data_IF_146983781138
#
_entry.id   IF_146983781138
#
_cell.length_a   1.000
_cell.length_b   1.000
_cell.length_c   1.000
_cell.angle_alpha   90.00
_cell.angle_beta   90.00
_cell.angle_gamma   90.00
#
_symmetry.space_group_name_H-M   'P 1'
#
loop_
_entity.id
_entity.type
_entity.pdbx_description
1 polymer ?
#
# COMPACT_ATOMS: atom_id res chain seq x y z
N UNK A 1 11.82 18.62 -10.76
CA UNK A 1 11.76 17.55 -10.72
C UNK A 1 10.87 16.86 -12.21
N UNK A 2 11.94 15.43 -12.64
CA UNK A 2 10.70 14.38 -13.50
C UNK A 2 9.12 13.76 -12.81
N UNK A 3 8.83 14.05 -13.28
CA UNK A 3 7.11 13.07 -13.34
C UNK A 3 7.47 11.79 -12.36
N UNK A 4 8.71 10.81 -13.19
CA UNK A 4 8.80 9.65 -12.09
C UNK A 4 9.88 9.88 -11.31
N UNK A 5 10.85 11.14 -10.99
CA UNK A 5 11.13 11.08 -9.48
C UNK A 5 10.41 11.71 -8.41
N UNK A 6 9.49 12.29 -9.27
CA UNK A 6 8.21 12.53 -8.12
C UNK A 6 7.38 11.79 -7.69
N UNK A 7 7.01 10.38 -8.48
CA UNK A 7 6.50 9.52 -8.03
C UNK A 7 7.49 8.37 -6.79
N UNK A 8 8.29 8.51 -6.98
CA UNK A 8 9.65 7.89 -6.66
C UNK A 8 9.66 7.87 -5.20
N UNK A 9 9.85 9.25 -5.08
CA UNK A 9 10.22 10.25 -3.80
C UNK A 9 8.49 10.30 -3.17
N UNK A 10 7.21 10.57 -3.75
CA UNK A 10 6.43 10.09 -3.09
C UNK A 10 6.12 9.00 -2.29
N UNK A 11 6.63 7.72 -3.28
CA UNK A 11 6.14 6.43 -2.66
C UNK A 11 7.19 6.13 -1.38
N UNK A 12 8.33 6.29 -1.98
CA UNK A 12 9.28 6.26 -0.58
C UNK A 12 8.94 7.28 1.03
N UNK A 13 8.52 8.34 0.50
CA UNK A 13 8.80 8.86 1.51
C UNK A 13 7.24 9.19 2.37
N UNK A 14 6.20 8.80 1.96
CA UNK A 14 4.68 8.50 2.74
C UNK A 14 3.94 7.10 2.66
N UNK A 15 4.92 6.13 1.72
CA UNK A 15 4.23 5.00 1.92
C UNK A 15 5.10 3.92 2.52
N UNK A 16 6.47 4.92 2.10
CA UNK A 16 7.03 3.74 3.43
C UNK A 16 7.68 2.24 2.30
N UNK A 17 7.36 2.55 1.04
CA UNK A 17 8.19 1.39 0.24
C UNK A 17 9.67 1.22 -0.68
N UNK A 18 10.20 0.83 -0.10
CA UNK A 18 11.51 1.07 -0.47
C UNK A 18 11.74 0.49 -2.39
N UNK A 19 11.91 1.63 -2.91
CA UNK A 19 12.61 1.36 -4.07
C UNK A 19 13.74 1.34 -4.21
N UNK A 20 14.36 0.99 -5.79
CA UNK A 20 15.67 0.95 -5.95
C UNK A 20 16.18 2.03 -6.80
N UNK A 21 17.24 3.20 -6.18
CA UNK A 21 17.67 4.45 -6.80
C UNK A 21 18.74 4.16 -7.93
N UNK A 22 19.54 2.37 -7.87
CA UNK A 22 20.32 2.41 -8.80
C UNK A 22 21.47 1.36 -8.08
N UNK A 23 21.22 0.12 -9.40
CA UNK A 23 22.18 -0.73 -8.82
C UNK A 23 22.51 -1.40 -10.06
N UNK A 24 23.88 -1.72 -10.48
CA UNK A 24 24.57 -2.99 -11.67
C UNK A 24 23.79 -4.57 -10.65
N UNK A 25 22.99 -5.08 -12.20
CA UNK A 25 22.54 -6.44 -11.84
C UNK A 25 23.15 -7.22 -12.99
N UNK A 26 23.43 -7.97 -13.56
CA UNK A 26 24.18 -8.75 -14.46
C UNK A 26 24.66 -8.20 -15.61
N UNK A 27 25.23 -7.17 -15.53
CA UNK A 27 25.77 -5.95 -16.27
C UNK A 27 24.69 -4.74 -16.61
N UNK A 28 23.63 -4.82 -16.75
CA UNK A 28 22.44 -3.97 -16.49
C UNK A 28 22.56 -3.03 -15.72
N UNK A 29 21.95 -1.47 -15.96
CA UNK A 29 21.83 -1.02 -14.94
C UNK A 29 20.19 -0.89 -14.35
N UNK A 30 20.05 -0.82 -12.96
CA UNK A 30 18.60 -1.12 -12.72
C UNK A 30 18.03 0.13 -11.86
N UNK A 31 17.09 0.61 -12.11
CA UNK A 31 16.50 2.03 -11.11
C UNK A 31 14.95 1.67 -10.89
N UNK A 32 14.51 2.27 -10.23
CA UNK A 32 13.18 2.35 -10.48
C UNK A 32 12.11 3.98 -10.70
N UNK A 33 13.89 5.03 -10.88
CA UNK A 33 13.30 6.01 -11.97
C UNK A 33 12.72 6.22 -13.09
N UNK A 34 11.66 5.00 -13.45
CA UNK A 34 11.05 4.98 -14.47
C UNK A 34 9.92 4.93 -14.86
N UNK A 35 9.58 5.01 -16.41
CA UNK A 35 7.96 5.54 -16.11
C UNK A 35 7.07 4.07 -15.98
N UNK A 36 7.66 2.61 -16.14
CA UNK A 36 6.93 1.54 -16.02
C UNK A 36 7.01 1.79 -14.39
N UNK A 37 7.35 2.68 -13.43
CA UNK A 37 6.59 2.29 -11.96
C UNK A 37 5.31 2.13 -12.24
N UNK A 38 4.44 3.04 -13.42
CA UNK A 38 2.71 3.81 -13.43
C UNK A 38 2.28 2.57 -13.26
N UNK A 39 2.80 1.22 -14.07
CA UNK A 39 2.02 -0.08 -14.47
C UNK A 39 2.74 -1.44 -13.14
N UNK A 40 3.84 -0.87 -12.17
CA UNK A 40 4.40 -1.74 -11.40
C UNK A 40 5.64 -2.57 -11.61
N UNK A 41 6.11 -1.99 -12.39
CA UNK A 41 7.46 -2.10 -13.03
C UNK A 41 8.35 -2.00 -12.00
N UNK A 42 8.64 -2.45 -11.01
CA UNK A 42 9.92 -2.22 -9.72
C UNK A 42 10.96 -3.54 -10.03
N UNK A 43 12.00 -3.12 -9.70
CA UNK A 43 13.64 -3.73 -9.46
C UNK A 43 12.95 -4.95 -8.43
N UNK A 44 12.71 -4.79 -7.04
CA UNK A 44 12.72 -5.48 -5.98
C UNK A 44 11.42 -5.84 -6.22
N UNK A 45 9.75 -5.29 -6.44
CA UNK A 45 8.92 -5.56 -6.37
C UNK A 45 8.26 -4.86 -4.86
N UNK A 46 7.14 -5.24 -4.05
CA UNK A 46 6.68 -4.84 -3.23
C UNK A 46 6.36 -5.69 -2.43
N UNK A 47 5.94 -6.13 -0.78
CA UNK A 47 5.18 -6.77 -0.38
C UNK A 47 3.83 -7.20 0.49
N UNK A 48 3.36 -7.96 0.48
CA UNK A 48 1.80 -7.59 1.36
C UNK A 48 0.89 -6.51 1.54
N UNK A 49 2.34 -6.67 2.36
CA UNK A 49 1.97 -5.55 3.73
C UNK A 49 2.31 -4.19 3.25
N UNK A 50 3.12 -4.07 2.81
CA UNK A 50 2.79 -2.50 1.93
C UNK A 50 1.90 -2.13 1.27
N UNK A 51 1.57 -3.11 0.72
CA UNK A 51 0.59 -3.04 -0.73
C UNK A 51 -0.73 -2.98 0.31
N UNK A 52 -1.28 -3.81 1.61
CA UNK A 52 -2.18 -3.65 2.46
C UNK A 52 -2.24 -2.09 3.44
N UNK A 53 -0.80 -1.83 3.63
CA UNK A 53 -0.84 -0.39 4.41
C UNK A 53 -1.43 0.60 3.36
N UNK A 54 -0.61 0.48 2.43
CA UNK A 54 -0.58 1.55 0.94
C UNK A 54 -2.77 1.74 0.88
N UNK A 55 -2.87 0.91 0.67
CA UNK A 55 -4.54 0.33 0.42
C UNK A 55 -5.61 1.18 1.36
N UNK A 56 -5.07 1.15 2.48
CA UNK A 56 -5.76 0.96 3.69
C UNK A 56 -5.39 2.63 3.66
N UNK A 57 -4.97 3.89 3.32
CA UNK A 57 -5.12 4.84 2.99
C UNK A 57 -6.68 5.36 2.27
N UNK A 58 -7.27 4.53 1.60
CA UNK A 58 -8.38 5.24 0.74
C UNK A 58 -9.56 5.41 1.69
N UNK A 59 -9.68 4.23 2.21
CA UNK A 59 -11.17 3.98 2.84
C UNK A 59 -10.75 4.69 4.05
N UNK A 60 -9.27 5.25 5.21
CA UNK A 60 -9.17 6.47 6.27
C UNK A 60 -8.68 7.65 5.87
N UNK A 61 -9.79 8.36 4.89
CA UNK A 61 -10.16 9.48 4.09
C UNK A 61 -8.24 10.27 3.73
N UNK A 62 -7.24 9.28 3.21
CA UNK A 62 -6.09 9.45 2.73
C UNK A 62 -4.83 9.83 3.72
N UNK A 63 -5.07 9.00 4.99
CA UNK A 63 -4.64 8.89 6.12
C UNK A 63 -3.73 7.59 5.98
N UNK A 64 -2.33 7.31 5.81
CA UNK A 64 -1.40 6.69 6.24
C UNK A 64 -1.32 5.83 7.76
N UNK A 65 -1.06 4.77 7.71
CA UNK A 65 -1.10 3.98 9.08
C UNK A 65 -0.12 2.46 9.05
N UNK A 66 1.03 2.53 9.51
CA UNK A 66 1.79 2.22 9.59
C UNK A 66 1.03 0.58 9.96
N UNK A 67 0.84 -0.63 9.76
CA UNK A 67 0.62 -1.58 10.68
C UNK A 67 1.70 -2.44 11.75
N UNK A 68 0.53 -3.35 12.66
CA UNK A 68 1.66 -3.68 13.98
C UNK A 68 0.96 -4.86 13.94
N UNK A 69 1.59 -5.50 14.96
CA UNK A 69 1.48 -6.94 15.11
C UNK A 69 0.93 -6.72 16.80
N UNK A 70 1.74 -6.16 17.93
CA UNK A 70 1.23 -6.25 19.13
C UNK A 70 1.41 -4.20 19.04
N UNK A 71 0.22 -4.27 20.58
CA UNK A 71 0.38 -2.73 20.51
C UNK A 71 1.00 -2.09 22.17
N UNK A 72 1.58 -3.38 23.13
CA UNK A 72 1.53 -3.08 24.16
C UNK A 72 2.60 -4.64 24.50
N UNK A 73 3.56 -4.36 25.31
CA UNK A 73 4.70 -5.02 25.68
C UNK A 73 4.95 -4.68 27.45
N UNK A 74 4.09 -5.83 28.29
CA UNK A 74 4.37 -5.50 29.99
C UNK A 74 5.10 -6.61 30.32
N UNK A 75 5.98 -6.65 31.69
CA UNK A 75 6.42 -7.41 31.90
C UNK A 75 5.81 -7.45 33.59
N UNK A 76 5.88 -9.06 34.19
CA UNK A 76 5.48 -8.94 35.82
C UNK A 76 6.77 -8.69 36.68
N UNK A 77 7.18 -8.21 37.44
CA UNK A 77 7.83 -7.79 38.48
C UNK A 77 7.44 -7.91 39.82
N UNK A 78 7.93 -8.87 40.96
CA UNK A 78 7.46 -8.28 42.22
C UNK A 78 5.84 -8.51 41.63
N UNK A 79 5.15 -9.27 41.28
CA UNK A 79 3.40 -9.40 41.11
C UNK A 79 2.98 -8.36 40.47
N UNK A 80 3.89 -7.35 40.40
CA UNK A 80 2.90 -6.01 39.29
C UNK A 80 3.16 -5.75 38.26
N UNK A 81 2.14 -5.34 37.42
CA UNK A 81 2.60 -5.08 35.67
C UNK A 81 3.76 -3.89 35.69
N UNK A 82 4.48 -4.06 34.98
CA UNK A 82 5.37 -2.98 34.66
C UNK A 82 5.05 -3.11 32.87
N UNK A 83 4.71 -1.73 32.65
CA UNK A 83 4.99 -1.36 31.29
C UNK A 83 6.63 -1.11 30.71
N UNK A 84 6.75 -1.65 29.62
CA UNK A 84 8.10 -1.98 28.64
C UNK A 84 8.24 -1.06 27.75
N UNK A 85 6.72 -0.90 27.15
CA UNK A 85 6.48 -0.19 25.58
C UNK A 85 5.42 -0.56 25.40
N UNK A 86 5.12 0.73 25.31
CA UNK A 86 3.58 0.94 24.24
C UNK A 86 3.91 1.42 22.84
N UNK A 87 3.41 0.95 21.72
CA UNK A 87 3.01 1.82 20.44
C UNK A 87 1.81 2.49 20.23
N UNK A 88 2.20 3.95 20.40
CA UNK A 88 1.19 5.03 20.11
C UNK A 88 0.93 4.94 17.97
N UNK A 89 -0.14 4.77 18.17
CA UNK A 89 -0.72 5.10 16.58
C UNK A 89 -0.22 6.44 15.88
N UNK A 90 0.93 6.47 14.38
CA UNK A 90 0.99 8.09 14.50
C UNK A 90 -0.09 7.62 13.20
N UNK A 91 -0.66 9.14 12.78
CA UNK A 91 -1.69 8.56 11.01
C UNK A 91 -1.16 10.10 10.66
N UNK A 92 -0.66 9.57 8.95
CA UNK A 92 0.31 10.56 8.14
C UNK A 92 -0.90 10.53 7.24
N UNK A 93 -1.19 12.15 7.21
CA UNK A 93 -2.13 12.70 6.02
C UNK A 93 -1.12 11.98 4.65
N UNK A 94 -1.08 11.61 3.84
CA UNK A 94 -0.47 11.42 2.38
C UNK A 94 -1.49 11.56 1.08
N UNK A 95 -2.34 12.03 1.17
CA UNK A 95 -3.39 12.35 0.16
C UNK A 95 -4.81 13.13 0.67
N UNK A 96 -5.28 13.64 -0.01
CA UNK A 96 -6.39 14.90 0.27
C UNK A 96 -7.90 13.57 0.50
N UNK A 97 -8.57 14.20 1.56
CA UNK A 97 -9.88 13.02 1.69
C UNK A 97 -10.28 13.18 0.51
N UNK A 98 -10.53 14.49 -0.44
CA UNK A 98 -11.75 14.69 -1.62
C UNK A 98 -11.02 13.26 -2.73
N UNK A 99 -9.33 13.25 -2.44
CA UNK A 99 -8.57 12.74 -3.56
C UNK A 99 -8.82 10.99 -3.13
N UNK A 100 -8.93 10.48 -1.73
CA UNK A 100 -9.28 9.40 -1.31
C UNK A 100 -10.60 8.87 -1.61
N UNK A 101 -11.73 9.59 -1.47
CA UNK A 101 -12.97 9.79 -2.14
C UNK A 101 -13.04 9.21 -3.00
N UNK A 102 -12.61 9.76 -4.69
CA UNK A 102 -12.44 9.72 -5.56
C UNK A 102 -11.55 8.10 -5.99
N UNK A 103 -10.98 7.86 -5.33
CA UNK A 103 -10.05 6.32 -5.90
C UNK A 103 -11.22 5.32 -5.17
N UNK A 104 -11.77 5.62 -3.80
CA UNK A 104 -12.61 4.86 -3.71
C UNK A 104 -14.00 4.65 -4.67
N UNK A 105 -14.06 5.73 -4.91
CA UNK A 105 -15.41 5.60 -5.85
C UNK A 105 -14.84 5.15 -7.46
N UNK A 106 -13.73 4.73 -8.00
CA UNK A 106 -12.63 4.09 -8.85
C UNK A 106 -12.62 2.61 -8.87
N UNK A 107 -11.92 2.46 -7.06
CA UNK A 107 -11.92 1.14 -7.13
C UNK A 107 -13.34 0.28 -6.71
N UNK A 108 -13.94 0.29 -6.30
CA UNK A 108 -15.69 -0.11 -6.64
C UNK A 108 -15.71 -0.52 -8.35
N UNK A 109 -15.43 0.34 -9.46
CA UNK A 109 -15.67 0.00 -10.72
C UNK A 109 -15.23 -1.77 -11.12
N UNK A 110 -14.14 -1.41 -10.23
CA UNK A 110 -13.20 -3.08 -10.26
C UNK A 110 -13.98 -4.32 -10.23
N UNK A 111 -15.28 -4.73 -9.11
CA UNK A 111 -15.78 -5.52 -8.92
C UNK A 111 -17.47 -5.59 -9.62
N UNK A 112 -17.16 -4.28 -10.29
CA UNK A 112 -18.71 -4.40 -11.19
C UNK A 112 -18.70 -5.39 -12.34
N UNK A 113 -19.56 -5.65 -12.79
CA UNK A 113 -19.66 -6.47 -13.83
C UNK A 113 -18.53 -6.27 -15.27
N UNK A 114 -18.29 -5.07 -15.45
CA UNK A 114 -17.16 -4.56 -16.56
C UNK A 114 -15.80 -4.74 -16.08
N UNK A 115 -15.67 -4.62 -14.95
CA UNK A 115 -14.54 -4.65 -13.86
C UNK A 115 -14.20 -5.94 -14.24
N UNK A 116 -12.22 -5.95 -13.72
CA UNK A 116 -11.01 -6.86 -13.83
C UNK A 116 -11.31 -7.75 -12.61
N UNK A 117 -12.25 -7.63 -11.42
CA UNK A 117 -12.32 -8.51 -10.67
C UNK A 117 -14.22 -8.74 -11.02
N UNK A 118 -14.81 -8.53 -11.96
CA UNK A 118 -16.24 -8.23 -11.96
C UNK A 118 -16.92 -9.98 -11.60
N UNK A 119 -17.91 -9.39 -10.69
CA UNK A 119 -18.77 -10.64 -9.90
C UNK A 119 -18.21 -11.16 -8.62
N UNK A 120 -16.54 -10.53 -8.52
CA UNK A 120 -15.72 -11.42 -7.10
C UNK A 120 -16.10 -10.40 -5.72
N UNK A 121 -16.68 -9.34 -5.98
CA UNK A 121 -17.06 -8.26 -4.52
C UNK A 121 -17.60 -9.09 -3.49
N UNK A 122 -17.70 -8.64 -2.41
CA UNK A 122 -18.38 -9.63 -1.24
C UNK A 122 -19.94 -9.22 -1.13
N UNK A 123 -20.81 -10.27 -1.14
CA UNK A 123 -21.92 -9.92 -1.01
C UNK A 123 -22.61 -8.97 0.30
N UNK A 124 -23.66 -8.29 -0.06
CA UNK A 124 -24.11 -6.93 0.82
C UNK A 124 -22.86 -6.49 1.55
N UNK A 125 -21.80 -6.09 1.35
CA UNK A 125 -21.12 -5.17 1.07
C UNK A 125 -20.05 -4.48 0.01
N UNK A 126 -20.26 -2.97 0.16
CA UNK A 126 -19.10 -2.15 -0.55
C UNK A 126 -17.72 -3.00 -0.66
N UNK A 127 -17.16 -2.73 -1.90
CA UNK A 127 -15.95 -3.50 -1.56
C UNK A 127 -15.11 -2.39 -3.04
N UNK A 128 -13.74 -2.57 -2.53
CA UNK A 128 -13.12 -1.24 -3.52
C UNK A 128 -11.53 -2.34 -3.45
N UNK A 129 -11.18 -1.80 -4.68
CA UNK A 129 -9.90 -2.54 -4.67
C UNK A 129 -9.04 -2.53 -6.45
N UNK A 130 -8.20 -3.25 -6.36
CA UNK A 130 -7.51 -2.97 -7.76
C UNK A 130 -6.78 -4.40 -7.84
N UNK A 131 -7.17 -5.22 -9.67
CA UNK A 131 -5.88 -6.32 -9.94
C UNK A 131 -4.73 -5.94 -10.45
N UNK A 132 -3.95 -6.48 -9.98
CA UNK A 132 -2.88 -6.65 -10.72
C UNK A 132 -2.15 -7.78 -11.98
N UNK A 133 -1.47 -7.71 -12.83
CA UNK A 133 -1.21 -8.89 -13.37
C UNK A 133 0.08 -8.55 -13.96
N UNK A 134 1.02 -9.15 -13.92
CA UNK A 134 2.67 -9.42 -14.34
C UNK A 134 2.53 -10.27 -15.72
N UNK A 135 3.80 -9.57 -16.30
CA UNK A 135 3.90 -10.50 -17.47
C UNK A 135 3.94 -12.03 -17.96
N UNK A 136 4.53 -12.46 -16.95
CA UNK A 136 4.38 -14.08 -16.46
C UNK A 136 3.17 -14.53 -15.33
N UNK A 137 2.59 -13.92 -16.16
CA UNK A 137 0.87 -14.59 -15.53
C UNK A 137 0.85 -14.43 -13.91
N UNK A 138 1.49 -13.76 -13.10
CA UNK A 138 1.07 -13.65 -11.97
C UNK A 138 0.14 -12.79 -11.07
N UNK A 139 -0.97 -12.35 -10.92
CA UNK A 139 -1.63 -12.21 -10.52
C UNK A 139 -2.32 -11.61 -9.24
N UNK A 140 -2.42 -10.85 -8.86
CA UNK A 140 -2.98 -10.57 -7.17
C UNK A 140 -3.81 -8.85 -7.13
N UNK A 141 -4.21 -9.13 -6.26
CA UNK A 141 -5.40 -8.28 -5.78
C UNK A 141 -4.94 -7.61 -4.60
N UNK A 142 -5.11 -6.49 -4.53
CA UNK A 142 -5.43 -5.83 -3.13
C UNK A 142 -7.17 -4.84 -3.16
N UNK A 143 -7.58 -5.15 -1.28
CA UNK A 143 -9.06 -5.19 -2.02
C UNK A 143 -8.97 -4.12 -0.41
N UNK A 144 -10.20 -3.75 -0.04
CA UNK A 144 -10.44 -3.34 1.44
C UNK A 144 -12.50 -3.09 1.39
N UNK A 145 -12.61 -2.84 2.29
CA UNK A 145 -14.28 -2.26 2.55
C UNK A 145 -14.23 -0.97 3.24
N UNK A 146 -14.65 0.11 2.48
CA UNK A 146 -15.03 1.01 3.51
C UNK A 146 -15.49 1.07 5.16
#
# INVERSE_FOLDING_TARGET
MSPPTESFNFVQDRYHIDLEEGRMVNGEWMDDYTLSMALGGLTNGTNVRDMAEAYATFPNEGRYNTSRTFTKVTQVVNGEEKLLFEMVPEEDPVIRPTTAWYMNNMLQGVFTSGGTAGGKGIRGQHAAGKTGTTSDDRTAVAGYTP
#
